data_IF_166208600334
#
_entry.id   IF_166208600334
#
_cell.length_a   1.000
_cell.length_b   1.000
_cell.length_c   1.000
_cell.angle_alpha   90.00
_cell.angle_beta   90.00
_cell.angle_gamma   90.00
#
_symmetry.space_group_name_H-M   'P 1'
#
loop_
_entity.id
_entity.type
_entity.pdbx_description
1 polymer ?
#
# COMPACT_ATOMS: atom_id res chain seq x y z
N UNK A 1 18.51 -16.84 21.17
CA UNK A 1 17.36 -15.81 20.59
C UNK A 1 16.30 -15.97 19.18
N UNK A 2 15.21 -16.08 19.41
CA UNK A 2 14.05 -16.31 18.48
C UNK A 2 14.61 -15.54 17.01
N UNK A 3 14.80 -16.39 16.09
CA UNK A 3 14.66 -15.75 14.75
C UNK A 3 13.67 -14.58 14.34
N UNK A 4 13.87 -13.39 13.92
CA UNK A 4 12.61 -12.40 13.55
C UNK A 4 12.33 -12.56 12.22
N UNK A 5 11.60 -12.64 11.69
CA UNK A 5 10.65 -12.21 10.34
C UNK A 5 10.35 -10.79 10.24
N UNK A 6 10.74 -10.08 9.60
CA UNK A 6 10.12 -8.46 8.97
C UNK A 6 8.92 -8.48 7.51
N UNK A 7 8.12 -8.30 8.10
CA UNK A 7 6.76 -8.51 6.59
C UNK A 7 6.73 -7.00 6.73
N UNK A 8 6.78 -6.35 5.37
CA UNK A 8 6.68 -5.20 4.76
C UNK A 8 5.28 -4.67 3.50
N UNK A 9 4.89 -3.94 3.23
CA UNK A 9 3.59 -3.84 2.45
C UNK A 9 4.36 -2.59 1.27
N UNK A 10 5.36 -2.84 0.68
CA UNK A 10 5.88 -1.88 -0.42
C UNK A 10 7.22 -2.31 -0.75
N UNK A 11 7.72 -2.25 -2.00
CA UNK A 11 9.14 -2.53 -2.87
C UNK A 11 10.06 -1.43 -1.73
N UNK A 12 9.52 -0.26 -1.77
CA UNK A 12 10.58 0.56 -0.91
C UNK A 12 10.77 0.44 0.78
N UNK A 13 9.61 -0.38 1.35
CA UNK A 13 9.53 -0.82 2.55
C UNK A 13 10.63 -2.01 2.93
N UNK A 14 10.52 -2.78 2.06
CA UNK A 14 11.40 -4.17 2.08
C UNK A 14 12.73 -3.53 1.89
N UNK A 15 12.82 -2.88 1.15
CA UNK A 15 13.90 -2.36 0.58
C UNK A 15 15.09 -1.87 1.76
N UNK A 16 14.29 -0.89 2.28
CA UNK A 16 14.80 0.30 3.64
C UNK A 16 15.11 -0.96 4.69
N UNK A 17 14.14 -1.80 5.12
CA UNK A 17 14.04 -2.82 6.23
C UNK A 17 15.75 -3.83 6.00
N UNK A 18 15.57 -4.22 4.43
CA UNK A 18 16.92 -5.35 3.92
C UNK A 18 18.11 -4.66 4.55
N UNK A 19 18.14 -3.17 3.96
CA UNK A 19 18.96 -2.31 3.82
C UNK A 19 19.73 -1.71 5.31
N UNK A 20 18.48 -1.97 6.70
CA UNK A 20 18.81 -1.65 8.14
C UNK A 20 19.71 -2.65 8.68
N UNK A 21 19.12 -3.91 8.22
CA UNK A 21 19.54 -5.17 8.84
C UNK A 21 21.02 -5.24 8.42
N UNK A 22 20.78 -5.44 7.25
CA UNK A 22 22.80 -5.07 6.97
C UNK A 22 23.22 -4.53 6.63
N UNK A 23 23.06 -3.41 7.73
CA UNK A 23 23.99 -1.90 8.62
C UNK A 23 23.74 -2.40 9.36
N UNK A 24 23.39 -3.58 10.82
CA UNK A 24 23.35 -3.84 11.93
C UNK A 24 22.91 -2.79 12.15
N UNK A 25 21.31 -1.75 11.74
CA UNK A 25 20.70 -0.86 12.59
C UNK A 25 19.86 -1.71 13.29
N UNK A 26 19.55 -2.66 12.99
CA UNK A 26 18.43 -3.67 13.54
C UNK A 26 18.58 -4.90 13.05
N UNK A 27 17.94 -6.04 14.16
CA UNK A 27 18.18 -7.04 13.67
C UNK A 27 17.03 -8.17 13.35
N UNK A 28 17.13 -9.18 12.57
CA UNK A 28 16.45 -9.88 11.71
C UNK A 28 17.43 -11.03 10.47
N UNK A 29 16.66 -12.08 10.09
CA UNK A 29 17.07 -12.85 9.40
C UNK A 29 16.15 -13.05 8.39
N UNK A 30 14.61 -12.28 8.09
CA UNK A 30 14.34 -12.34 6.69
C UNK A 30 13.32 -11.17 6.71
N UNK A 31 12.96 -10.88 5.24
CA UNK A 31 12.57 -9.91 5.19
C UNK A 31 11.48 -10.48 3.52
N UNK A 32 9.88 -10.12 4.15
CA UNK A 32 9.03 -10.66 3.44
C UNK A 32 7.81 -9.33 3.06
N UNK A 33 7.66 -9.26 1.62
CA UNK A 33 6.61 -8.45 1.26
C UNK A 33 5.83 -8.97 0.56
N UNK A 34 4.09 -8.17 0.79
CA UNK A 34 2.62 -7.89 0.09
C UNK A 34 3.21 -7.03 -0.53
N UNK A 35 3.39 -6.58 -1.75
CA UNK A 35 3.51 -5.51 -2.25
C UNK A 35 2.05 -5.58 -3.21
N UNK A 36 1.32 -5.95 -3.17
CA UNK A 36 -0.31 -5.89 -3.58
C UNK A 36 -1.10 -4.94 -3.22
N UNK A 37 -1.80 -4.05 -3.60
CA UNK A 37 -2.11 -3.02 -3.25
C UNK A 37 -3.64 -3.01 -2.64
N UNK A 38 -3.97 -3.56 -1.56
CA UNK A 38 -4.84 -4.08 -0.91
C UNK A 38 -5.92 -3.01 -0.78
N UNK A 39 -5.35 -1.61 -1.05
CA UNK A 39 -6.38 -0.66 -0.52
C UNK A 39 -7.39 -0.43 -2.00
N UNK A 40 -6.92 -0.92 -3.20
CA UNK A 40 -7.73 -1.04 -4.61
C UNK A 40 -7.89 -2.37 -4.74
N UNK A 41 -9.52 -2.53 -5.87
CA UNK A 41 -9.69 -3.84 -6.45
C UNK A 41 -10.14 -4.64 -4.95
N UNK A 42 -10.64 -5.92 -5.68
CA UNK A 42 -11.77 -6.77 -4.98
C UNK A 42 -10.58 -7.19 -3.72
N UNK A 43 -11.47 -8.04 -2.87
CA UNK A 43 -10.64 -8.25 -1.84
C UNK A 43 -11.58 -9.40 -1.07
N UNK A 44 -12.43 -9.92 -1.15
CA UNK A 44 -13.74 -10.49 -0.95
C UNK A 44 -13.08 -12.09 -0.65
N UNK A 45 -12.33 -12.60 -2.18
CA UNK A 45 -11.96 -13.98 -2.16
C UNK A 45 -10.26 -13.52 -2.41
N UNK A 46 -9.31 -13.43 -2.18
CA UNK A 46 -7.84 -13.07 -2.57
C UNK A 46 -7.24 -14.31 -3.18
N UNK A 47 -7.83 -15.72 -2.37
CA UNK A 47 -7.22 -16.68 -2.45
C UNK A 47 -7.87 -17.32 -4.49
N UNK A 48 -8.92 -16.48 -4.68
CA UNK A 48 -9.05 -16.73 -6.22
C UNK A 48 -8.08 -15.39 -6.97
N UNK A 49 -7.01 -15.64 -7.36
CA UNK A 49 -5.87 -14.82 -7.84
C UNK A 49 -6.54 -14.72 -9.16
N UNK A 50 -8.02 -15.33 -9.84
CA UNK A 50 -8.14 -14.57 -11.18
C UNK A 50 -8.93 -13.11 -11.16
N UNK A 51 -9.51 -12.98 -9.63
CA UNK A 51 -10.36 -11.14 -9.67
C UNK A 51 -9.37 -10.58 -9.50
N UNK A 52 -7.93 -10.82 -8.70
CA UNK A 52 -6.99 -9.30 -8.63
C UNK A 52 -6.05 -9.10 -9.92
N UNK A 53 -6.10 -10.72 -10.50
CA UNK A 53 -5.23 -10.33 -11.61
C UNK A 53 -6.44 -9.55 -12.84
N UNK A 54 -7.85 -9.60 -12.84
CA UNK A 54 -8.51 -8.85 -13.32
C UNK A 54 -8.02 -7.60 -13.25
N UNK A 55 -7.96 -7.29 -12.10
CA UNK A 55 -8.42 -6.10 -11.67
C UNK A 55 -7.00 -5.85 -11.41
N UNK A 56 -5.40 -6.48 -11.90
CA UNK A 56 -4.37 -5.86 -12.00
C UNK A 56 -4.41 -5.72 -13.48
N UNK A 57 -4.68 -5.86 -14.60
CA UNK A 57 -4.76 -5.76 -16.05
C UNK A 57 -5.65 -4.74 -16.35
N UNK A 58 -6.74 -4.29 -15.40
CA UNK A 58 -7.26 -2.38 -15.66
C UNK A 58 -6.26 -1.89 -14.90
N UNK A 59 -5.96 -1.92 -14.15
CA UNK A 59 -4.81 -0.78 -13.55
C UNK A 59 -3.45 -0.51 -13.92
N UNK A 60 -2.64 -1.44 -14.50
CA UNK A 60 -1.53 -1.64 -14.46
C UNK A 60 -1.67 -1.95 -16.56
N UNK A 61 -1.66 -0.25 -17.21
CA UNK A 61 -2.09 -0.39 -18.83
C UNK A 61 -0.86 -0.92 -19.02
N UNK A 62 0.13 -0.38 -18.79
CA UNK A 62 1.41 -0.61 -19.36
C UNK A 62 2.63 -1.86 -19.24
N UNK A 63 2.04 -3.01 -18.43
CA UNK A 63 2.77 -4.32 -18.02
C UNK A 63 2.00 -5.43 -18.93
N UNK A 64 1.13 -5.02 -19.43
CA UNK A 64 0.00 -6.70 -20.28
C UNK A 64 -0.14 -7.69 -19.79
N UNK A 65 -0.47 -8.63 -20.71
CA UNK A 65 -0.26 -10.15 -20.29
C UNK A 65 0.41 -10.86 -19.10
N UNK A 66 2.04 -10.50 -18.72
CA UNK A 66 3.00 -10.57 -18.16
C UNK A 66 2.72 -10.40 -17.01
N UNK A 67 1.91 -9.54 -15.98
CA UNK A 67 1.39 -9.45 -14.79
C UNK A 67 0.75 -10.75 -14.31
N UNK A 68 0.05 -11.40 -15.12
CA UNK A 68 -0.75 -12.34 -14.48
C UNK A 68 -0.03 -13.86 -13.95
N UNK A 69 1.24 -14.08 -14.47
CA UNK A 69 2.01 -14.88 -14.28
C UNK A 69 3.38 -14.45 -13.05
N UNK A 70 3.43 -13.12 -12.68
CA UNK A 70 3.98 -12.36 -11.68
C UNK A 70 3.57 -12.50 -10.45
N UNK A 71 2.16 -11.87 -11.00
CA UNK A 71 1.10 -11.85 -9.70
C UNK A 71 0.75 -13.46 -8.90
N UNK A 72 0.74 -14.59 -9.62
CA UNK A 72 0.28 -15.63 -9.13
C UNK A 72 1.32 -16.33 -8.44
N UNK A 73 2.36 -16.08 -9.14
CA UNK A 73 4.16 -16.67 -8.42
C UNK A 73 4.31 -15.83 -7.30
N UNK A 74 4.21 -14.72 -7.25
CA UNK A 74 4.07 -13.93 -6.44
C UNK A 74 3.27 -14.05 -4.44
N UNK A 75 2.07 -14.08 -4.83
CA UNK A 75 1.25 -15.12 -3.99
C UNK A 75 1.67 -15.98 -3.63
N UNK A 76 1.67 -17.26 -4.33
CA UNK A 76 2.55 -18.65 -3.71
C UNK A 76 3.58 -18.23 -3.23
N UNK A 77 4.17 -17.59 -3.73
CA UNK A 77 5.44 -17.43 -2.50
C UNK A 77 5.48 -17.19 -1.74
N UNK A 78 4.91 -15.94 -0.87
CA UNK A 78 4.49 -15.67 0.35
C UNK A 78 3.47 -16.15 0.75
N UNK A 79 2.56 -16.99 0.24
CA UNK A 79 1.97 -18.13 1.72
C UNK A 79 2.58 -19.27 1.66
N UNK A 80 3.53 -19.73 0.55
CA UNK A 80 4.93 -20.63 1.15
C UNK A 80 5.44 -20.82 2.08
N UNK A 81 6.20 -19.31 1.82
CA UNK A 81 6.69 -18.56 3.27
C UNK A 81 5.96 -18.63 4.87
N UNK A 82 4.97 -17.92 4.58
CA UNK A 82 4.12 -18.09 5.95
C UNK A 82 3.85 -19.27 6.47
N UNK A 83 3.59 -20.14 6.27
CA UNK A 83 3.48 -21.80 5.84
C UNK A 83 4.67 -22.19 6.72
N UNK A 84 5.94 -21.71 6.65
CA UNK A 84 7.08 -22.20 7.31
C UNK A 84 7.70 -21.81 8.28
N UNK A 85 6.78 -20.63 8.71
CA UNK A 85 7.14 -20.15 10.33
C UNK A 85 6.73 -20.99 11.41
N UNK A 86 7.77 -21.19 12.23
CA UNK A 86 7.46 -21.97 13.71
C UNK A 86 7.51 -21.36 14.76
N UNK A 87 8.11 -20.84 14.97
CA UNK A 87 8.54 -20.39 16.60
C UNK A 87 9.16 -18.71 15.98
N UNK A 88 9.41 -18.42 15.25
CA UNK A 88 10.59 -16.86 14.71
C UNK A 88 9.25 -15.58 15.59
N UNK A 89 9.54 -14.95 15.64
CA UNK A 89 9.25 -13.50 16.21
C UNK A 89 8.77 -12.73 14.76
N UNK A 90 7.34 -12.57 14.31
CA UNK A 90 7.04 -12.15 13.44
C UNK A 90 6.52 -10.38 13.25
N UNK A 91 7.17 -9.52 12.57
CA UNK A 91 7.14 -8.39 12.95
C UNK A 91 6.41 -7.20 11.92
N UNK A 92 5.29 -7.13 11.72
CA UNK A 92 4.56 -6.69 10.69
C UNK A 92 4.06 -5.04 10.90
N UNK A 93 5.08 -4.39 9.83
CA UNK A 93 5.75 -3.17 9.30
C UNK A 93 4.61 -2.23 8.43
N UNK A 94 3.62 -1.30 9.03
CA UNK A 94 3.13 -0.25 8.44
C UNK A 94 2.85 1.23 9.49
N UNK A 95 2.56 1.64 8.28
CA UNK A 95 1.74 3.23 8.51
C UNK A 95 0.40 3.68 8.31
N UNK A 96 0.16 4.60 8.58
CA UNK A 96 -1.35 4.94 8.31
C UNK A 96 -1.95 5.40 7.47
N UNK A 97 -1.78 4.20 6.87
CA UNK A 97 -2.27 3.98 5.51
C UNK A 97 -2.93 2.78 5.00
N UNK A 98 -4.20 3.16 4.09
CA UNK A 98 -5.36 1.63 3.66
C UNK A 98 -4.20 0.53 3.24
N UNK A 99 -3.57 0.91 1.97
CA UNK A 99 -2.32 0.13 1.41
C UNK A 99 -2.19 -1.15 2.76
N UNK A 100 -0.74 -0.39 3.49
CA UNK A 100 -0.50 -0.99 4.24
C UNK A 100 -0.97 -1.80 5.63
N UNK A 101 -2.33 -1.23 6.25
CA UNK A 101 -3.01 -1.60 6.92
C UNK A 101 -3.78 -2.95 5.91
N UNK A 102 -4.54 -2.54 5.08
CA UNK A 102 -5.23 -3.62 4.33
C UNK A 102 -4.06 -5.17 4.19
N UNK A 103 -2.81 -4.74 3.55
CA UNK A 103 -2.02 -5.59 3.55
C UNK A 103 -1.67 -6.56 4.74
N UNK A 104 -1.30 -5.47 5.91
CA UNK A 104 -1.61 -6.38 7.18
C UNK A 104 -2.47 -7.43 7.69
N UNK A 105 -3.60 -6.53 7.30
CA UNK A 105 -4.95 -7.40 8.20
C UNK A 105 -4.87 -8.75 7.06
N UNK A 106 -4.63 -8.42 5.68
CA UNK A 106 -4.46 -10.16 4.86
C UNK A 106 -3.66 -10.94 6.13
N UNK A 107 -1.89 -10.43 5.94
CA UNK A 107 -1.21 -11.50 6.22
C UNK A 107 -1.71 -11.52 7.99
N UNK A 108 -2.10 -11.15 8.86
CA UNK A 108 -2.69 -12.00 10.30
C UNK A 108 -3.69 -12.52 9.66
N UNK A 109 -4.77 -12.44 9.18
CA UNK A 109 -5.52 -13.84 8.84
C UNK A 109 -5.65 -14.92 8.40
N UNK A 110 -3.54 -15.08 8.42
CA UNK A 110 -3.19 -16.13 7.61
C UNK A 110 -2.25 -16.88 9.25
N UNK A 111 -2.01 -15.68 10.00
CA UNK A 111 -1.59 -15.95 11.16
C UNK A 111 -2.29 -16.29 12.63
N UNK A 112 -3.32 -16.80 12.61
CA UNK A 112 -4.34 -16.86 13.46
C UNK A 112 -3.67 -17.74 14.43
N UNK A 113 -3.13 -19.00 14.40
CA UNK A 113 -2.61 -19.71 15.04
C UNK A 113 -0.94 -19.53 15.56
N UNK A 114 -0.69 -18.50 15.52
CA UNK A 114 0.44 -17.64 15.71
C UNK A 114 0.75 -16.52 16.45
N UNK A 115 -0.46 -15.95 16.38
CA UNK A 115 -0.25 -14.44 16.81
C UNK A 115 0.66 -14.16 18.14
N UNK A 116 0.59 -15.14 19.25
CA UNK A 116 1.28 -14.89 20.20
C UNK A 116 3.42 -14.19 20.05
N UNK A 117 3.16 -14.56 18.61
CA UNK A 117 4.67 -14.32 17.95
C UNK A 117 4.70 -13.17 17.23
N UNK A 118 3.41 -12.63 17.31
CA UNK A 118 3.18 -11.34 16.33
C UNK A 118 3.12 -9.97 17.05
N UNK A 119 4.65 -9.25 16.13
CA UNK A 119 4.39 -7.96 16.56
C UNK A 119 4.20 -6.82 15.66
N UNK A 120 3.38 -5.66 15.80
CA UNK A 120 2.53 -4.81 15.27
C UNK A 120 3.67 -3.58 15.07
N UNK A 121 4.67 -3.14 14.10
CA UNK A 121 5.18 -1.57 14.12
C UNK A 121 4.33 -0.61 13.22
N UNK A 122 3.62 0.37 14.09
CA UNK A 122 3.18 1.39 13.69
C UNK A 122 3.83 2.57 13.22
N UNK A 123 4.80 3.00 11.98
CA UNK A 123 5.55 4.06 11.86
C UNK A 123 4.66 5.19 11.82
N UNK A 124 3.77 6.06 11.84
CA UNK A 124 2.89 6.82 11.93
C UNK A 124 2.59 6.97 13.44
N UNK A 125 2.95 6.24 14.69
CA UNK A 125 2.52 6.60 15.97
C UNK A 125 4.02 7.97 16.35
N UNK A 126 5.00 7.61 15.55
CA UNK A 126 6.34 8.30 16.29
C UNK A 126 6.81 9.71 14.84
N UNK A 127 6.53 11.04 15.18
CA UNK A 127 6.92 11.99 15.00
C UNK A 127 8.28 11.81 15.06
N UNK A 128 9.60 12.32 14.02
CA UNK A 128 10.75 12.50 14.31
C UNK A 128 11.19 13.90 12.97
N UNK A 129 12.58 14.35 14.12
CA UNK A 129 13.00 15.45 13.51
C UNK A 129 13.71 15.44 12.28
N UNK A 130 13.90 15.93 10.80
CA UNK A 130 14.84 15.72 9.78
C UNK A 130 15.96 16.19 9.69
N UNK A 131 16.12 17.06 10.86
CA UNK A 131 17.53 17.65 10.93
C UNK A 131 17.40 19.07 10.48
N UNK A 132 15.95 19.38 9.61
CA UNK A 132 15.90 20.53 8.84
C UNK A 132 14.54 21.16 9.83
N UNK A 133 14.74 21.68 11.18
CA UNK A 133 13.49 21.97 12.03
C UNK A 133 12.18 21.50 11.85
N UNK A 134 11.65 20.69 10.75
CA UNK A 134 10.60 19.80 10.36
C UNK A 134 10.27 18.94 11.09
N UNK A 135 9.50 19.29 12.08
CA UNK A 135 9.23 17.55 12.53
C UNK A 135 8.28 16.76 11.67
N UNK A 136 8.62 15.44 11.27
CA UNK A 136 7.58 14.29 10.14
C UNK A 136 7.31 13.21 11.04
N UNK A 137 6.12 12.91 10.31
CA UNK A 137 5.24 11.74 10.76
C UNK A 137 4.93 10.77 9.66
N UNK A 138 5.85 9.94 9.53
CA UNK A 138 5.33 8.83 7.85
C UNK A 138 4.34 8.21 8.09
N UNK A 139 3.78 9.03 6.52
CA UNK A 139 2.27 7.72 6.71
C UNK A 139 2.51 6.45 5.85
N UNK A 140 3.51 5.73 5.56
CA UNK A 140 3.86 4.63 5.01
C UNK A 140 5.64 4.06 5.73
N UNK A 141 5.91 2.70 5.59
CA UNK A 141 6.82 2.61 6.30
C UNK A 141 7.96 3.24 4.91
N UNK A 142 7.89 2.78 3.54
CA UNK A 142 9.01 3.51 2.67
C UNK A 142 9.15 4.66 2.86
N UNK A 143 8.55 5.90 3.63
CA UNK A 143 9.16 7.19 3.70
C UNK A 143 10.18 7.17 4.32
N UNK A 144 10.39 6.10 5.52
CA UNK A 144 11.58 6.31 6.44
C UNK A 144 13.07 6.04 5.64
N UNK A 145 14.02 7.04 5.98
CA UNK A 145 15.38 6.27 6.07
C UNK A 145 15.50 4.88 6.81
N UNK A 146 16.33 4.22 6.40
CA UNK A 146 16.97 3.07 6.81
C UNK A 146 17.58 3.54 8.28
N UNK A 147 18.04 4.16 8.28
CA UNK A 147 19.04 4.35 9.65
C UNK A 147 17.88 4.26 10.79
N UNK A 148 16.97 5.27 10.49
CA UNK A 148 16.15 5.18 11.46
C UNK A 148 14.83 3.95 12.25
N UNK A 149 15.14 3.10 11.36
CA UNK A 149 14.34 2.19 11.63
C UNK A 149 14.26 1.18 12.72
N UNK A 150 15.44 0.96 13.32
CA UNK A 150 16.04 0.74 14.71
C UNK A 150 15.25 1.17 15.98
N UNK A 151 15.17 2.20 15.47
CA UNK A 151 13.89 3.16 16.81
C UNK A 151 12.75 3.15 17.31
N UNK A 152 11.89 2.93 15.61
CA UNK A 152 10.75 2.29 16.09
C UNK A 152 10.78 0.37 16.42
N UNK A 153 11.69 -0.35 16.28
CA UNK A 153 11.68 -1.45 17.35
C UNK A 153 11.36 -1.59 18.89
N UNK A 154 11.42 -0.28 19.49
CA UNK A 154 11.75 -0.73 20.94
C UNK A 154 9.77 0.16 20.86
N UNK A 155 9.16 0.40 20.16
CA UNK A 155 7.79 0.52 20.10
C UNK A 155 6.90 -0.10 18.91
N UNK A 156 7.53 -1.63 19.03
CA UNK A 156 6.64 -2.71 18.91
C UNK A 156 5.14 -3.27 19.64
N UNK A 157 4.49 -3.50 19.56
CA UNK A 157 3.54 -4.14 20.48
C UNK A 157 2.85 -5.49 20.02
N UNK A 158 3.09 -6.44 21.07
CA UNK A 158 2.80 -7.68 20.55
C UNK A 158 1.09 -7.87 20.60
N UNK A 159 0.60 -8.70 19.85
CA UNK A 159 -0.86 -9.25 18.93
C UNK A 159 -1.07 -10.05 20.15
N UNK A 160 -2.53 -9.57 20.84
CA UNK A 160 -3.06 -10.02 22.09
C UNK A 160 -4.71 -10.42 21.68
N UNK A 161 -5.14 -11.42 21.79
CA UNK A 161 -6.32 -12.26 21.39
C UNK A 161 -7.64 -10.93 20.95
N UNK A 162 -7.91 -10.26 21.57
CA UNK A 162 -8.49 -8.87 21.69
C UNK A 162 -8.42 -7.81 20.57
N UNK A 163 -7.17 -7.64 20.29
CA UNK A 163 -6.83 -6.77 19.28
C UNK A 163 -6.81 -7.33 18.09
N UNK A 164 -6.14 -8.81 18.11
CA UNK A 164 -6.45 -9.48 17.16
C UNK A 164 -8.07 -9.66 16.64
N UNK A 165 -8.96 -10.14 17.38
CA UNK A 165 -9.92 -10.41 17.21
C UNK A 165 -11.07 -8.89 16.58
N UNK A 166 -10.43 -7.44 17.44
CA UNK A 166 -10.72 -6.14 16.79
C UNK A 166 -10.77 -6.21 14.92
N UNK A 167 -9.30 -6.25 14.71
CA UNK A 167 -8.66 -6.41 13.55
C UNK A 167 -9.08 -7.25 12.48
N UNK A 168 -9.29 -8.36 12.36
CA UNK A 168 -10.32 -9.71 11.78
C UNK A 168 -11.82 -9.04 11.62
N UNK A 169 -12.56 -8.27 12.82
CA UNK A 169 -14.05 -8.09 12.41
C UNK A 169 -13.70 -6.72 11.46
N UNK A 170 -12.47 -6.02 11.29
CA UNK A 170 -12.39 -4.77 10.54
C UNK A 170 -11.94 -5.29 9.26
N UNK A 171 -11.30 -6.31 9.16
CA UNK A 171 -10.98 -7.23 7.76
C UNK A 171 -12.21 -7.81 7.44
N UNK A 172 -12.78 -8.45 8.29
CA UNK A 172 -14.24 -9.38 7.66
C UNK A 172 -14.89 -8.28 7.10
N UNK A 173 -15.71 -6.78 8.00
CA UNK A 173 -16.28 -5.80 7.69
C UNK A 173 -15.76 -5.15 6.10
N UNK A 174 -14.84 -4.92 5.43
CA UNK A 174 -14.10 -4.22 4.65
C UNK A 174 -14.48 -5.88 3.09
N UNK A 175 -14.04 -6.85 3.67
CA UNK A 175 -14.11 -8.16 2.84
C UNK A 175 -15.96 -8.20 2.40
N UNK A 176 -16.74 -7.85 3.36
CA UNK A 176 -18.07 -8.32 2.66
C UNK A 176 -18.84 -7.08 2.37
N UNK A 177 -18.32 -5.69 2.32
CA UNK A 177 -17.97 -4.50 1.82
C UNK A 177 -18.06 -4.43 0.17
N UNK A 178 -16.44 -5.21 0.40
CA UNK A 178 -15.78 -5.03 -1.26
C UNK A 178 -15.72 -4.08 -2.74
N UNK A 179 -15.64 -2.74 -1.61
CA UNK A 179 -15.20 -2.00 -2.27
C UNK A 179 -14.31 -1.67 -3.34
N UNK A 180 -14.14 -1.44 -4.29
CA UNK A 180 -13.08 -1.29 -5.30
C UNK A 180 -12.10 -0.25 -4.71
N UNK A 181 -12.19 0.61 -3.65
CA UNK A 181 -11.09 1.36 -3.26
C UNK A 181 -11.51 1.33 -1.48
N UNK A 182 -10.87 1.58 -0.47
CA UNK A 182 -10.05 1.81 0.70
C UNK A 182 -9.65 3.10 0.83
N UNK A 183 -9.52 3.78 1.76
CA UNK A 183 -9.15 4.71 2.53
C UNK A 183 -9.06 5.23 3.58
N UNK A 184 -7.65 5.34 4.13
CA UNK A 184 -7.32 6.01 5.22
C UNK A 184 -7.87 7.40 5.62
N UNK A 185 -8.77 7.29 6.65
CA UNK A 185 -9.64 8.79 7.28
C UNK A 185 -10.11 8.71 7.92
N UNK A 186 -10.04 9.66 9.19
CA UNK A 186 -10.58 9.81 10.27
C UNK A 186 -10.07 8.78 11.41
N UNK A 187 -8.87 8.77 11.58
CA UNK A 187 -8.13 7.26 11.69
C UNK A 187 -8.23 6.15 12.00
N UNK A 188 -9.21 5.64 10.54
CA UNK A 188 -9.24 4.31 10.39
C UNK A 188 -9.47 4.34 8.75
N UNK A 189 -9.46 2.68 8.09
CA UNK A 189 -9.09 2.51 7.18
C UNK A 189 -11.27 2.32 6.82
N UNK A 190 -11.42 2.96 5.39
CA UNK A 190 -12.92 2.77 5.67
C UNK A 190 -12.96 2.47 3.63
N UNK A 191 -14.34 1.57 3.58
CA UNK A 191 -14.46 1.79 2.23
C UNK A 191 -15.20 3.20 1.51
N UNK A 192 -14.47 3.00 0.27
CA UNK A 192 -15.04 4.85 -0.62
C UNK A 192 -15.63 4.25 -1.53
N UNK A 193 -16.05 5.10 -2.44
CA UNK A 193 -16.46 5.13 -4.12
C UNK A 193 -14.62 4.90 -4.82
N UNK A 194 -14.87 4.57 -5.86
CA UNK A 194 -14.26 4.63 -6.91
C UNK A 194 -13.41 5.84 -7.62
N UNK A 195 -14.01 6.77 -7.57
CA UNK A 195 -14.00 7.96 -7.93
C UNK A 195 -13.38 9.12 -6.58
N UNK A 196 -13.31 8.54 -5.56
CA UNK A 196 -13.03 9.37 -4.47
C UNK A 196 -12.04 10.80 -4.72
N UNK A 197 -10.87 10.45 -5.71
CA UNK A 197 -9.81 11.53 -6.22
C UNK A 197 -10.15 12.08 -6.88
N UNK A 198 -11.17 11.64 -8.12
CA UNK A 198 -11.65 12.40 -8.82
C UNK A 198 -11.73 13.58 -9.17
N UNK A 199 -12.43 14.43 -7.84
CA UNK A 199 -12.55 15.90 -7.99
C UNK A 199 -11.48 16.76 -7.40
N UNK A 200 -10.75 15.82 -6.86
CA UNK A 200 -8.83 16.30 -6.80
C UNK A 200 -8.02 16.38 -8.00
N UNK A 201 -8.24 15.30 -8.69
CA UNK A 201 -7.57 15.19 -9.92
C UNK A 201 -7.59 16.20 -11.12
N UNK A 202 -9.63 16.38 -10.98
CA UNK A 202 -10.20 17.53 -12.00
C UNK A 202 -9.46 18.89 -11.44
N UNK A 203 -9.28 19.14 -10.39
CA UNK A 203 -8.79 20.49 -9.56
C UNK A 203 -7.62 20.67 -9.85
N UNK A 204 -6.28 19.76 -10.06
CA UNK A 204 -5.00 19.79 -10.18
C UNK A 204 -4.71 19.61 -11.58
N UNK A 205 -6.16 19.39 -12.86
CA UNK A 205 -5.92 19.17 -13.73
C UNK A 205 -5.68 20.54 -14.89
N UNK A 206 -4.70 21.38 -15.45
CA UNK A 206 -4.70 22.66 -15.79
C UNK A 206 -5.56 22.71 -17.25
N UNK A 207 -6.08 23.68 -17.32
CA UNK A 207 -6.98 24.47 -18.90
C UNK A 207 -5.91 24.49 -20.00
N UNK A 208 -4.85 24.31 -19.83
CA UNK A 208 -3.29 23.95 -20.69
C UNK A 208 -2.59 22.58 -20.43
N UNK A 209 -2.58 22.17 -21.73
CA UNK A 209 -1.85 20.66 -21.76
C UNK A 209 -0.83 20.82 -20.91
N UNK A 210 -0.36 19.92 -19.81
CA UNK A 210 0.72 19.55 -19.31
C UNK A 210 0.51 17.93 -18.75
N UNK A 211 2.14 17.41 -18.58
CA UNK A 211 2.17 16.53 -18.91
C UNK A 211 1.53 15.75 -17.07
N UNK A 212 0.98 14.57 -17.38
CA UNK A 212 -0.36 14.04 -16.64
C UNK A 212 0.29 13.73 -15.07
N UNK A 213 1.99 13.43 -15.09
CA UNK A 213 2.84 13.00 -13.81
C UNK A 213 2.83 14.55 -12.47
N UNK A 214 2.36 15.64 -13.44
CA UNK A 214 2.39 16.80 -12.65
C UNK A 214 0.80 17.18 -11.66
N UNK A 215 0.28 16.63 -12.21
CA UNK A 215 -1.52 16.62 -11.70
C UNK A 215 -1.35 15.12 -10.80
N UNK A 216 -0.66 13.78 -11.25
CA UNK A 216 -0.17 12.73 -10.13
C UNK A 216 0.19 13.27 -9.29
N UNK A 217 1.52 13.52 -9.12
CA UNK A 217 2.32 14.34 -8.26
C UNK A 217 1.16 15.14 -6.94
N UNK A 218 0.68 16.31 -7.70
CA UNK A 218 -0.03 17.40 -6.60
C UNK A 218 -1.09 16.61 -5.83
N UNK A 219 -1.79 15.73 -6.71
CA UNK A 219 -2.98 14.83 -5.63
C UNK A 219 -2.02 14.10 -4.73
N UNK A 220 -1.11 13.20 -5.23
CA UNK A 220 -0.41 12.70 -3.72
C UNK A 220 0.16 13.41 -3.12
N UNK A 221 0.46 14.35 -3.43
CA UNK A 221 1.29 15.27 -2.84
C UNK A 221 0.46 16.15 -1.15
N UNK A 222 -0.74 15.89 -2.06
CA UNK A 222 -1.84 17.01 -1.64
C UNK A 222 -3.65 15.65 -0.62
N UNK A 223 -3.37 14.52 -1.12
CA UNK A 223 -4.07 13.91 -0.97
C UNK A 223 -4.16 13.51 0.81
N UNK A 224 -4.92 13.57 2.19
CA UNK A 224 -4.93 13.01 3.22
C UNK A 224 -4.51 11.61 3.33
N UNK A 225 -5.62 10.84 2.60
CA UNK A 225 -5.11 9.30 2.34
C UNK A 225 -3.87 9.10 1.38
N UNK A 226 -3.14 8.19 2.02
CA UNK A 226 -2.25 7.80 0.84
C UNK A 226 -2.72 6.78 -0.38
N UNK A 227 -2.23 7.42 -1.62
CA UNK A 227 -2.21 6.51 -2.41
C UNK A 227 -1.37 6.36 -3.81
N UNK A 228 -1.12 5.12 -4.87
CA UNK A 228 -0.47 4.80 -5.66
C UNK A 228 -0.62 5.73 -6.78
N UNK A 229 0.31 6.17 -7.41
CA UNK A 229 0.27 7.03 -8.75
C UNK A 229 -0.12 6.14 -9.43
N UNK A 230 -0.18 4.61 -9.97
CA UNK A 230 -0.88 4.00 -10.51
C UNK A 230 -1.85 3.83 -10.62
N UNK A 231 -2.84 4.18 -9.70
CA UNK A 231 -4.42 3.93 -9.30
C UNK A 231 -4.26 5.46 -9.48
N UNK A 232 -4.10 6.80 -9.14
CA UNK A 232 -4.36 7.85 -9.83
C UNK A 232 -4.17 7.78 -11.26
N UNK A 233 -3.14 7.33 -11.73
CA UNK A 233 -3.21 7.52 -13.48
C UNK A 233 -4.33 6.80 -13.76
N UNK A 234 -4.65 5.70 -13.45
CA UNK A 234 -5.43 4.95 -14.20
C UNK A 234 -7.00 5.68 -13.67
N UNK A 235 -7.13 6.29 -13.00
CA UNK A 235 -8.70 7.27 -12.74
C UNK A 235 -7.98 8.60 -13.65
N UNK A 236 -7.17 9.04 -14.16
CA UNK A 236 -7.12 9.96 -15.32
C UNK A 236 -7.54 9.65 -16.27
N UNK A 237 -7.23 8.13 -17.07
CA UNK A 237 -7.06 7.52 -18.01
C UNK A 237 -9.02 7.31 -17.74
N UNK A 238 -9.70 6.94 -16.90
CA UNK A 238 -11.09 6.42 -17.21
C UNK A 238 -11.51 8.14 -17.15
N UNK A 239 -11.16 9.00 -16.53
CA UNK A 239 -12.10 10.91 -17.16
C UNK A 239 -11.53 11.13 -18.00
N UNK A 240 -10.42 10.90 -18.81
CA UNK A 240 -10.32 10.86 -20.01
C UNK A 240 -11.37 10.03 -20.92
N UNK A 241 -11.54 8.65 -20.93
CA UNK A 241 -12.72 8.09 -21.43
C UNK A 241 -14.34 8.59 -21.32
N UNK A 242 -14.28 9.03 -20.00
CA UNK A 242 -16.01 10.20 -19.81
C UNK A 242 -15.28 11.38 -20.50
N UNK A 243 -14.40 12.23 -20.87
CA UNK A 243 -14.58 13.43 -21.80
C UNK A 243 -14.39 14.37 -20.74
N UNK A 244 -14.04 14.07 -19.57
CA UNK A 244 -13.57 14.93 -18.43
C UNK A 244 -12.22 15.85 -18.73
N UNK A 245 -11.20 15.16 -19.69
CA UNK A 245 -10.10 15.21 -19.81
C UNK A 245 -10.07 15.04 -20.61
N UNK A 246 -9.20 15.96 -21.89
CA UNK A 246 -8.07 15.91 -23.07
C UNK A 246 -7.11 15.50 -22.88
N UNK A 247 -6.82 14.68 -23.72
CA UNK A 247 -4.94 13.98 -23.33
C UNK A 247 -4.31 14.41 -25.04
N UNK A 248 -3.44 14.20 -25.01
CA UNK A 248 -2.19 14.01 -26.19
C UNK A 248 -1.23 13.10 -25.72
N UNK A 249 -0.88 12.23 -26.62
CA UNK A 249 0.73 11.24 -26.52
C UNK A 249 -0.43 9.86 -26.05
N UNK A 250 0.58 9.00 -25.43
CA UNK A 250 0.38 7.83 -25.48
C UNK A 250 -0.53 7.38 -23.82
N UNK A 251 -1.82 6.96 -23.94
CA UNK A 251 -2.73 6.79 -22.60
C UNK A 251 -2.05 5.17 -21.87
N UNK A 252 -0.62 4.40 -22.24
CA UNK A 252 -0.26 3.41 -21.90
C UNK A 252 0.80 4.26 -20.55
N UNK A 253 1.62 5.15 -21.36
CA UNK A 253 3.01 5.66 -20.51
C UNK A 253 2.31 7.12 -19.58
N UNK A 254 1.92 6.89 -18.45
CA UNK A 254 2.13 8.31 -17.41
C UNK A 254 3.09 9.70 -18.07
N UNK A 255 4.41 9.36 -18.34
CA UNK A 255 5.34 9.82 -18.99
C UNK A 255 5.50 10.62 -20.14
N UNK A 256 4.79 10.20 -20.75
CA UNK A 256 4.00 10.45 -22.31
C UNK A 256 3.22 11.13 -22.65
N UNK A 257 1.79 11.00 -21.46
CA UNK A 257 0.82 11.45 -21.70
C UNK A 257 0.85 13.16 -20.90
N UNK A 258 0.27 14.18 -22.00
CA UNK A 258 0.16 15.49 -21.36
C UNK A 258 -2.02 15.35 -21.36
N UNK A 259 -2.06 16.15 -20.14
CA UNK A 259 -3.50 15.93 -20.21
C UNK A 259 -3.90 17.64 -19.94
N UNK A 260 -4.91 17.83 -20.09
CA UNK A 260 -6.04 19.33 -19.82
C UNK A 260 -7.13 19.24 -19.41
N UNK A 261 -7.99 19.94 -18.56
CA UNK A 261 -9.27 19.57 -18.16
C UNK A 261 -10.02 20.66 -19.33
N UNK A 262 -11.18 19.86 -19.60
CA UNK A 262 -12.29 20.00 -20.37
C UNK A 262 -13.05 21.32 -19.67
N UNK A 263 -13.57 22.82 -20.53
CA UNK A 263 -14.66 24.09 -20.26
C UNK A 263 -15.59 23.00 -20.70
N UNK A 264 -16.49 22.33 -19.47
CA UNK A 264 -18.18 22.32 -19.06
C UNK A 264 -18.17 23.77 -18.87
#
# INVERSE_FOLDING_TARGET
>A
MKEIIHICFSDSAIGSVKYAIKKGVMEGEKVIGLVDDLSNGPIDDIANMNRRIYWFKKIYIEEGNEISEIIKSYYKKIIKDIMKFKDEDIYLWYGNSAKEICGMLHILSMLEEKIQNVYTINVSEITYNTGKKNEYTPRVVGELIPEKLGEFIGRRKSMDFERYSSLMALWDKLKRENSNLRVYEDNQVKSAHIDYFDDMILCYTCKKFMHSVRTIGEVIGKAESYVSDTFIFWRVTELIRSEKISHRGNLGFMRELEIKKNNR
#
